data_IF_200891581898
#
_entry.id   IF_200891581898
#
_cell.length_a   1.000
_cell.length_b   1.000
_cell.length_c   1.000
_cell.angle_alpha   90.00
_cell.angle_beta   90.00
_cell.angle_gamma   90.00
#
_symmetry.space_group_name_H-M   'P 1'
#
loop_
_entity.id
_entity.type
_entity.pdbx_description
1 polymer ?
#
# COMPACT_ATOMS: atom_id res chain seq x y z
N UNK A 1 -51.09 5.95 -85.13
CA UNK A 1 -51.03 7.22 -84.40
C UNK A 1 -50.63 7.44 -83.18
N UNK A 2 -49.61 8.04 -82.77
CA UNK A 2 -48.68 8.24 -81.20
C UNK A 2 -49.70 8.51 -80.16
N UNK A 3 -49.43 7.74 -79.00
CA UNK A 3 -50.02 8.15 -77.89
C UNK A 3 -49.10 8.48 -77.29
N UNK A 4 -49.25 9.53 -76.34
CA UNK A 4 -47.68 10.66 -75.18
C UNK A 4 -47.64 9.09 -73.87
N UNK A 5 -46.67 9.52 -73.65
CA UNK A 5 -45.98 8.96 -72.15
C UNK A 5 -45.40 9.69 -71.98
N UNK A 6 -45.62 9.71 -70.50
CA UNK A 6 -44.90 11.13 -69.45
C UNK A 6 -43.54 10.61 -69.46
N UNK A 7 -42.76 11.97 -69.06
CA UNK A 7 -40.65 11.72 -68.56
C UNK A 7 -40.88 11.18 -67.14
N UNK A 8 -40.26 10.55 -66.64
CA UNK A 8 -39.45 9.71 -65.32
C UNK A 8 -38.57 9.09 -65.79
N UNK A 9 -37.19 10.00 -65.48
CA UNK A 9 -36.18 9.28 -65.65
C UNK A 9 -35.70 8.37 -64.35
N UNK A 10 -35.40 7.55 -63.63
CA UNK A 10 -35.03 7.27 -62.80
C UNK A 10 -32.90 7.12 -62.87
N UNK A 11 -32.56 7.30 -61.71
CA UNK A 11 -30.91 7.10 -62.20
C UNK A 11 -30.05 5.76 -61.64
N UNK A 12 -29.04 5.18 -62.18
CA UNK A 12 -28.85 4.09 -61.71
C UNK A 12 -27.80 3.83 -60.31
N UNK A 13 -27.74 3.22 -60.18
CA UNK A 13 -27.32 2.86 -58.59
C UNK A 13 -25.41 2.74 -58.75
N UNK A 14 -24.87 3.47 -57.64
CA UNK A 14 -23.19 3.50 -57.93
C UNK A 14 -22.90 2.50 -57.37
N UNK A 15 -21.47 2.21 -58.01
CA UNK A 15 -20.44 0.71 -58.11
C UNK A 15 -19.91 0.41 -56.68
N UNK A 16 -19.72 -0.39 -56.11
CA UNK A 16 -19.03 -1.23 -55.40
C UNK A 16 -17.45 -1.27 -55.17
N UNK A 17 -16.70 -0.91 -54.34
CA UNK A 17 -15.48 -1.38 -54.57
C UNK A 17 -14.95 -2.22 -53.45
N UNK A 18 -14.05 -3.30 -53.79
CA UNK A 18 -13.30 -3.92 -53.42
C UNK A 18 -13.50 -4.56 -52.37
N UNK A 19 -12.58 -6.15 -52.37
CA UNK A 19 -12.39 -7.13 -50.83
C UNK A 19 -10.88 -6.63 -50.00
N UNK A 20 -11.08 -6.44 -48.92
CA UNK A 20 -9.90 -6.35 -48.51
C UNK A 20 -9.95 -7.46 -47.38
N UNK A 21 -8.74 -8.32 -47.26
CA UNK A 21 -8.02 -9.09 -46.63
C UNK A 21 -8.26 -9.55 -44.90
N UNK A 22 -9.63 -10.59 -44.79
CA UNK A 22 -9.56 -10.93 -43.20
C UNK A 22 -8.65 -10.95 -43.27
N UNK A 23 -8.27 -10.22 -41.72
CA UNK A 23 -7.23 -10.32 -40.63
C UNK A 23 -8.51 -11.10 -39.54
N UNK A 24 -7.90 -12.34 -38.91
CA UNK A 24 -8.57 -12.67 -37.99
C UNK A 24 -8.22 -12.13 -36.71
N UNK A 25 -8.78 -11.05 -36.12
CA UNK A 25 -8.25 -10.28 -35.10
C UNK A 25 -9.08 -11.60 -33.92
N UNK A 26 -8.08 -11.81 -33.77
CA UNK A 26 -8.31 -13.28 -31.87
C UNK A 26 -8.00 -12.14 -31.09
N UNK A 27 -9.84 -11.94 -30.84
CA UNK A 27 -10.14 -11.18 -29.60
C UNK A 27 -10.94 -11.94 -28.49
N UNK A 28 -9.69 -13.20 -28.07
CA UNK A 28 -9.43 -13.26 -26.80
C UNK A 28 -9.35 -11.93 -25.67
N UNK A 29 -10.00 -12.09 -24.90
CA UNK A 29 -10.70 -10.93 -23.66
C UNK A 29 -9.13 -10.96 -23.19
N UNK A 30 -8.16 -10.15 -23.21
CA UNK A 30 -6.70 -10.55 -21.72
C UNK A 30 -7.83 -9.90 -21.04
N UNK A 31 -8.25 -10.13 -19.71
CA UNK A 31 -8.13 -9.74 -18.48
C UNK A 31 -7.19 -9.29 -17.84
N UNK A 32 -6.10 -8.22 -18.56
CA UNK A 32 -4.86 -7.81 -18.04
C UNK A 32 -5.49 -6.52 -17.10
N UNK A 33 -5.90 -7.27 -15.63
CA UNK A 33 -6.40 -6.87 -14.80
C UNK A 33 -5.17 -5.21 -14.52
N UNK A 34 -5.60 -4.03 -15.32
CA UNK A 34 -4.85 -2.81 -15.55
C UNK A 34 -4.73 -2.80 -13.63
N UNK A 35 -3.09 -2.54 -13.75
CA UNK A 35 -2.55 -1.80 -12.14
C UNK A 35 -2.96 -0.37 -12.29
N UNK A 36 -3.77 0.23 -13.66
CA UNK A 36 -4.24 1.93 -13.27
C UNK A 36 -5.71 2.04 -12.56
N UNK A 37 -5.77 3.17 -12.37
CA UNK A 37 -6.78 3.46 -12.41
C UNK A 37 -8.41 3.87 -13.16
N UNK A 38 -9.11 3.76 -12.35
CA UNK A 38 -10.35 3.78 -14.37
C UNK A 38 -10.64 4.86 -14.25
N UNK A 39 -11.18 5.68 -15.45
CA UNK A 39 -10.98 7.29 -16.01
C UNK A 39 -12.39 8.10 -14.90
N UNK A 40 -13.20 6.95 -14.47
CA UNK A 40 -14.10 7.86 -13.55
C UNK A 40 -13.55 7.82 -12.60
N UNK A 41 -12.18 7.03 -11.87
CA UNK A 41 -11.66 7.47 -10.57
C UNK A 41 -10.99 8.55 -11.04
N UNK A 42 -10.25 8.82 -11.94
CA UNK A 42 -9.37 9.52 -12.54
C UNK A 42 -9.73 11.17 -12.47
N UNK A 43 -11.10 11.29 -13.05
CA UNK A 43 -12.12 12.34 -12.85
C UNK A 43 -12.65 12.93 -11.55
N UNK A 44 -13.13 11.51 -11.02
CA UNK A 44 -13.36 12.07 -9.59
C UNK A 44 -12.40 12.61 -8.49
N UNK A 45 -11.02 12.26 -8.91
CA UNK A 45 -9.63 12.82 -8.21
C UNK A 45 -9.47 14.30 -8.68
N UNK A 46 -9.91 14.28 -9.86
CA UNK A 46 -9.64 15.93 -10.53
C UNK A 46 -10.81 16.47 -9.74
N UNK A 47 -11.98 16.54 -9.62
CA UNK A 47 -13.22 16.87 -9.18
C UNK A 47 -12.54 17.65 -7.67
N UNK A 48 -11.89 16.73 -6.91
CA UNK A 48 -12.00 16.70 -5.64
C UNK A 48 -10.28 17.55 -5.31
N UNK A 49 -9.78 17.19 -6.29
CA UNK A 49 -7.83 17.85 -5.82
C UNK A 49 -7.50 18.65 -7.10
N UNK A 50 -8.44 18.79 -7.93
CA UNK A 50 -7.64 19.94 -9.31
C UNK A 50 -6.99 18.80 -10.28
N UNK A 51 -6.66 19.83 -11.57
CA UNK A 51 -5.77 19.20 -12.36
C UNK A 51 -4.41 19.67 -12.14
N UNK A 52 -3.79 19.59 -10.92
CA UNK A 52 -2.24 19.74 -10.76
C UNK A 52 -1.74 18.90 -9.53
N UNK A 53 -0.58 18.48 -10.00
CA UNK A 53 0.17 18.20 -8.97
C UNK A 53 -0.16 18.68 -7.23
N UNK A 54 -0.34 17.46 -6.55
CA UNK A 54 -0.71 17.50 -5.14
C UNK A 54 0.35 18.32 -4.34
N UNK A 55 2.13 17.99 -4.62
CA UNK A 55 3.20 18.16 -4.01
C UNK A 55 3.36 19.63 -4.75
N UNK A 56 3.05 19.81 -5.79
CA UNK A 56 4.51 20.69 -6.54
C UNK A 56 3.58 21.40 -7.54
N UNK A 57 2.33 21.68 -7.36
CA UNK A 57 1.60 22.34 -8.56
C UNK A 57 1.67 22.52 -9.94
N UNK A 58 2.98 21.84 -10.44
CA UNK A 58 2.60 21.72 -11.63
C UNK A 58 1.26 20.85 -12.40
N UNK A 59 1.21 21.43 -13.74
CA UNK A 59 -0.03 20.82 -14.38
C UNK A 59 0.02 19.32 -14.97
N UNK A 60 -1.07 18.94 -15.06
CA UNK A 60 -1.18 17.69 -15.65
C UNK A 60 -0.29 16.25 -14.64
N UNK A 61 -1.13 16.21 -13.97
CA UNK A 61 -0.69 15.12 -13.17
C UNK A 61 -0.95 13.55 -13.80
N UNK A 62 0.04 12.79 -13.68
CA UNK A 62 -0.15 11.33 -13.39
C UNK A 62 -1.33 11.22 -12.06
N UNK A 63 -1.82 9.43 -11.49
CA UNK A 63 -2.49 9.28 -10.52
C UNK A 63 -1.70 8.34 -10.03
N UNK A 64 -1.52 8.52 -8.64
CA UNK A 64 -0.81 7.21 -7.97
C UNK A 64 -1.11 6.71 -7.12
N UNK A 65 -1.04 5.49 -6.61
CA UNK A 65 -1.91 4.44 -5.72
C UNK A 65 -0.90 5.42 -4.17
N UNK A 66 -1.84 5.42 -3.30
CA UNK A 66 -1.06 5.67 -1.99
C UNK A 66 -0.40 4.52 -1.76
N UNK A 67 -1.11 3.70 -1.45
CA UNK A 67 -1.20 2.03 -1.04
C UNK A 67 -1.21 1.36 -2.26
N UNK A 68 0.26 0.93 -3.27
CA UNK A 68 0.32 0.24 -3.93
C UNK A 68 -0.94 -1.30 -4.02
N UNK A 69 -1.21 -1.63 -5.42
CA UNK A 69 -2.02 -2.41 -5.36
C UNK A 69 -1.84 -3.54 -5.06
N UNK A 70 0.21 -3.76 -5.18
CA UNK A 70 0.94 -5.26 -5.17
C UNK A 70 1.70 -4.92 -3.91
N UNK A 71 1.22 -4.06 -2.98
CA UNK A 71 1.66 -3.65 -1.29
C UNK A 71 1.68 -5.37 -0.81
N UNK A 72 2.69 -5.42 -0.98
CA UNK A 72 3.12 -7.24 0.00
C UNK A 72 2.67 -7.19 1.94
N UNK A 73 2.64 -5.89 2.16
CA UNK A 73 2.09 -5.93 3.31
C UNK A 73 0.47 -5.32 3.64
N UNK A 74 -0.06 -4.87 2.44
CA UNK A 74 -1.63 -5.19 2.20
C UNK A 74 -2.62 -5.75 3.05
N UNK A 75 -2.02 -7.20 2.75
CA UNK A 75 -3.46 -8.36 3.54
C UNK A 75 -2.93 -7.87 5.04
N UNK A 76 -1.89 -8.22 5.92
CA UNK A 76 -1.70 -7.68 6.97
C UNK A 76 -2.31 -6.86 7.68
N UNK A 77 -2.28 -5.62 6.98
CA UNK A 77 -3.29 -4.30 6.93
C UNK A 77 -4.68 -5.06 7.25
N UNK A 78 -5.08 -5.46 6.23
CA UNK A 78 -6.30 -5.80 5.96
C UNK A 78 -7.01 -6.79 7.11
N UNK A 79 -5.77 -7.73 7.74
CA UNK A 79 -6.53 -8.62 8.53
C UNK A 79 -6.45 -7.66 9.75
N UNK A 80 -5.66 -6.87 9.79
CA UNK A 80 -5.50 -5.99 11.04
C UNK A 80 -6.50 -4.97 11.49
N UNK A 81 -7.70 -5.09 10.35
CA UNK A 81 -8.95 -4.12 10.29
C UNK A 81 -8.36 -2.38 10.17
N UNK A 82 -6.90 -2.27 9.50
CA UNK A 82 -6.52 -1.01 9.33
C UNK A 82 -6.92 -0.44 8.02
N UNK A 83 -7.33 -1.55 6.87
CA UNK A 83 -7.36 -0.70 5.41
C UNK A 83 -9.18 -0.61 5.54
N UNK A 84 -10.22 -0.03 5.50
CA UNK A 84 -11.27 -0.47 5.50
C UNK A 84 -12.00 -0.07 3.94
N UNK A 85 -10.85 -0.20 2.68
CA UNK A 85 -11.22 0.90 1.72
C UNK A 85 -10.70 -0.08 0.14
N UNK A 86 -10.69 0.26 -0.70
CA UNK A 86 -10.48 -0.59 -1.73
C UNK A 86 -9.21 0.04 -2.65
N UNK A 87 -8.47 -0.52 -2.54
CA UNK A 87 -7.23 0.29 -3.33
C UNK A 87 -7.48 0.87 -4.71
N UNK A 88 -8.72 0.55 -5.32
CA UNK A 88 -8.62 1.19 -6.69
C UNK A 88 -9.95 2.33 -6.86
N UNK A 89 -10.03 3.22 -5.76
CA UNK A 89 -10.64 3.82 -5.70
C UNK A 89 -10.30 5.47 -5.29
N UNK A 90 -10.93 6.89 -5.50
CA UNK A 90 -10.78 7.84 -5.49
C UNK A 90 -9.78 7.90 -4.22
N UNK A 91 -10.15 7.30 -3.08
CA UNK A 91 -9.58 7.62 -1.69
C UNK A 91 -8.05 7.18 -1.22
N UNK A 92 -7.47 6.26 -2.26
CA UNK A 92 -6.18 6.11 -2.32
C UNK A 92 -5.60 6.42 -3.13
N UNK A 93 -6.16 7.34 -4.13
CA UNK A 93 -5.45 8.37 -5.27
C UNK A 93 -4.87 9.37 -4.65
N UNK A 94 -3.61 9.71 -5.11
CA UNK A 94 -3.08 11.01 -5.04
C UNK A 94 -2.48 11.63 -6.54
N UNK A 95 -2.46 13.06 -7.24
CA UNK A 95 -2.68 13.38 -8.36
C UNK A 95 -1.33 13.85 -8.20
N UNK A 96 -0.15 13.76 -9.25
CA UNK A 96 1.39 13.64 -9.12
C UNK A 96 2.27 13.61 -10.12
N UNK A 97 2.72 15.12 -10.18
CA UNK A 97 3.55 14.84 -11.61
C UNK A 97 4.42 14.20 -11.77
N UNK A 98 4.83 13.56 -13.14
CA UNK A 98 5.76 12.48 -13.04
C UNK A 98 7.65 12.25 -12.25
N UNK A 99 7.79 13.61 -11.74
CA UNK A 99 8.80 13.42 -11.00
C UNK A 99 8.60 13.68 -9.84
N UNK A 100 7.30 13.86 -8.97
CA UNK A 100 7.07 13.81 -7.77
C UNK A 100 6.17 11.92 -7.53
N UNK A 101 5.27 11.42 -8.38
CA UNK A 101 5.15 10.12 -8.94
C UNK A 101 6.71 9.81 -8.56
N UNK A 102 7.59 9.51 -9.50
CA UNK A 102 8.80 8.68 -9.18
C UNK A 102 9.27 8.60 -7.95
N UNK A 103 9.59 9.86 -7.12
CA UNK A 103 10.08 10.09 -5.92
C UNK A 103 8.79 9.51 -4.71
N UNK A 104 7.71 9.16 -4.84
CA UNK A 104 6.57 9.09 -4.25
C UNK A 104 7.14 6.86 -4.42
N UNK A 105 7.01 6.48 -5.29
CA UNK A 105 6.83 5.46 -5.72
C UNK A 105 7.89 4.62 -5.00
N UNK A 106 8.79 4.72 -4.73
CA UNK A 106 10.07 4.20 -4.11
C UNK A 106 9.84 3.61 -2.69
N UNK A 107 9.25 2.21 -2.95
CA UNK A 107 9.09 1.70 -1.90
C UNK A 107 10.04 1.49 -0.72
N UNK A 108 11.30 1.37 -0.91
CA UNK A 108 12.28 0.85 0.06
C UNK A 108 13.00 2.13 0.20
N UNK A 109 12.97 3.36 -0.37
CA UNK A 109 13.39 4.77 0.19
C UNK A 109 12.50 5.65 -0.59
N UNK A 110 11.78 6.33 0.07
CA UNK A 110 10.83 6.93 -0.99
C UNK A 110 11.46 8.39 -0.50
N UNK A 111 11.71 9.12 -1.36
CA UNK A 111 12.07 10.41 -1.68
C UNK A 111 11.07 11.90 -1.16
N UNK A 112 10.15 11.31 -1.34
CA UNK A 112 8.92 12.33 -0.95
C UNK A 112 7.87 11.24 -0.15
N UNK A 113 7.57 11.83 0.96
CA UNK A 113 5.76 11.20 1.38
C UNK A 113 5.29 12.39 1.79
N UNK A 114 4.09 11.89 2.51
CA UNK A 114 2.81 13.34 3.00
C UNK A 114 2.61 12.35 4.03
N UNK A 115 1.78 13.18 5.20
CA UNK A 115 1.46 12.27 6.71
C UNK A 115 -0.20 13.55 6.72
N UNK A 116 -0.65 13.17 7.58
CA UNK A 116 -1.53 13.68 8.45
C UNK A 116 -0.63 14.89 9.54
N UNK A 117 -0.93 16.06 9.24
CA UNK A 117 -0.52 16.69 10.29
C UNK A 117 -1.04 16.87 12.21
N UNK A 118 -1.75 15.84 11.90
CA UNK A 118 -1.95 15.51 13.63
C UNK A 118 -1.78 13.88 14.12
N UNK A 119 -0.82 13.54 13.82
CA UNK A 119 -0.40 12.10 14.03
C UNK A 119 -1.23 11.77 15.56
N UNK A 120 -1.27 12.56 16.25
CA UNK A 120 -1.92 12.54 18.10
C UNK A 120 -2.85 12.27 18.11
N UNK A 121 -3.97 12.70 17.02
CA UNK A 121 -5.64 12.45 16.99
C UNK A 121 -5.70 10.89 16.44
N UNK A 122 -4.63 10.08 15.89
CA UNK A 122 -5.01 8.85 15.33
C UNK A 122 -4.55 7.69 16.64
N UNK A 123 -3.19 8.31 17.29
CA UNK A 123 -2.76 7.34 18.45
C UNK A 123 -3.85 7.62 19.32
N UNK A 124 -4.54 8.60 19.77
CA UNK A 124 -5.77 8.74 20.73
C UNK A 124 -6.48 7.92 20.28
N UNK A 125 -7.58 8.32 18.72
CA UNK A 125 -8.06 6.79 18.81
C UNK A 125 -7.87 5.64 18.42
N UNK A 126 -6.77 5.31 18.66
CA UNK A 126 -6.31 3.56 18.33
C UNK A 126 -6.26 3.08 20.09
N UNK A 127 -5.93 4.57 21.06
CA UNK A 127 -5.64 3.82 22.77
C UNK A 127 -7.44 3.46 22.89
N UNK A 128 -8.22 4.46 22.20
CA UNK A 128 -9.25 4.54 22.88
C UNK A 128 -10.50 2.88 22.32
N UNK A 129 -9.87 2.70 20.89
CA UNK A 129 -10.53 1.64 20.29
C UNK A 129 -10.20 0.44 21.10
N UNK A 130 -8.99 0.19 21.54
CA UNK A 130 -8.01 -0.71 22.10
C UNK A 130 -9.02 -1.11 23.72
N UNK A 131 -8.89 0.14 24.08
CA UNK A 131 -9.94 0.16 25.42
C UNK A 131 -11.39 -0.42 25.24
N UNK A 132 -12.08 -0.11 24.08
CA UNK A 132 -13.22 -0.64 23.85
C UNK A 132 -13.21 -1.82 23.57
N UNK A 133 -12.26 -2.28 22.83
CA UNK A 133 -12.63 -3.68 22.31
C UNK A 133 -11.88 -4.84 23.55
N UNK A 134 -11.44 -4.26 24.50
CA UNK A 134 -11.36 -5.32 25.57
C UNK A 134 -12.53 -5.05 26.86
N UNK A 135 -13.10 -4.22 26.66
CA UNK A 135 -14.14 -3.95 27.70
C UNK A 135 -15.60 -4.92 26.72
N UNK A 136 -15.96 -4.55 26.08
CA UNK A 136 -16.98 -5.69 25.30
C UNK A 136 -16.87 -7.20 24.89
N UNK A 137 -17.59 -8.43 25.53
CA UNK A 137 -18.18 -9.52 25.27
C UNK A 137 -18.03 -9.92 23.79
N UNK A 138 -17.20 -10.34 23.28
CA UNK A 138 -17.49 -10.61 21.98
C UNK A 138 -16.52 -10.62 20.58
N UNK A 139 -15.52 -9.62 21.28
CA UNK A 139 -14.57 -9.04 20.43
C UNK A 139 -14.75 -8.18 19.36
N UNK A 140 -15.16 -6.87 19.48
CA UNK A 140 -15.58 -6.29 18.45
C UNK A 140 -14.56 -5.92 17.50
N UNK A 141 -15.31 -5.44 16.12
CA UNK A 141 -14.16 -5.05 14.89
C UNK A 141 -13.03 -4.00 15.37
N UNK A 142 -12.18 -3.69 15.11
CA UNK A 142 -11.11 -2.39 15.48
C UNK A 142 -11.75 -1.38 14.26
N UNK A 143 -11.84 -0.42 14.73
CA UNK A 143 -12.68 0.92 14.03
C UNK A 143 -11.22 1.98 13.76
N UNK A 144 -10.82 2.65 12.74
CA UNK A 144 -9.90 3.58 12.16
C UNK A 144 -10.87 4.94 12.08
N UNK A 145 -9.91 6.02 11.93
CA UNK A 145 -10.86 7.05 12.11
C UNK A 145 -11.23 7.21 10.34
N UNK A 146 -12.42 7.97 10.00
CA UNK A 146 -12.20 7.78 8.75
C UNK A 146 -12.11 8.86 7.94
N UNK A 147 -12.60 9.01 6.47
CA UNK A 147 -11.91 10.84 5.99
C UNK A 147 -12.80 12.24 7.05
N UNK A 148 -14.20 11.46 7.13
CA UNK A 148 -14.91 12.53 7.27
C UNK A 148 -14.90 12.70 8.63
N UNK A 149 -14.49 12.13 9.83
CA UNK A 149 -13.70 11.83 11.11
C UNK A 149 -12.85 13.10 11.40
N UNK A 150 -11.41 12.43 10.19
CA UNK A 150 -10.42 13.07 10.37
C UNK A 150 -10.73 14.87 10.20
N UNK A 151 -11.27 15.03 8.66
CA UNK A 151 -11.51 16.05 8.61
C UNK A 151 -12.24 17.02 9.82
N UNK A 152 -13.43 16.95 9.69
CA UNK A 152 -14.15 17.54 11.18
C UNK A 152 -13.09 17.60 11.95
N UNK A 153 -12.76 16.83 12.68
CA UNK A 153 -11.12 16.72 14.11
C UNK A 153 -10.29 18.18 13.21
N UNK A 154 -10.00 18.29 12.46
CA UNK A 154 -9.33 19.67 11.98
C UNK A 154 -9.54 20.46 11.39
N UNK A 155 -10.94 20.36 11.12
CA UNK A 155 -11.99 21.55 10.94
C UNK A 155 -12.22 22.14 12.50
N UNK A 156 -12.46 21.70 13.44
CA UNK A 156 -13.05 22.05 14.68
C UNK A 156 -12.04 22.95 15.76
N UNK A 157 -10.61 22.64 14.85
CA UNK A 157 -9.29 23.51 15.58
C UNK A 157 -9.22 24.86 14.37
N UNK A 158 -9.79 24.72 13.40
CA UNK A 158 -10.05 25.92 12.60
C UNK A 158 -8.88 25.87 11.41
N UNK A 159 -8.38 25.11 11.14
CA UNK A 159 -7.36 24.64 10.36
C UNK A 159 -8.04 24.44 8.94
N UNK A 160 -8.67 23.87 8.59
CA UNK A 160 -9.85 23.61 7.08
C UNK A 160 -10.89 24.22 7.50
N UNK A 161 -11.83 24.16 6.27
CA UNK A 161 -13.21 24.50 6.28
C UNK A 161 -14.28 23.77 6.18
N UNK A 162 -15.04 23.20 6.64
CA UNK A 162 -15.99 22.78 6.81
C UNK A 162 -16.54 21.77 5.97
N UNK A 163 -16.21 22.38 5.12
CA UNK A 163 -16.99 21.88 3.09
C UNK A 163 -15.39 20.94 3.08
N UNK A 164 -14.67 21.13 3.39
CA UNK A 164 -13.12 20.53 2.98
C UNK A 164 -13.57 18.93 2.44
N UNK A 165 -12.45 18.75 1.23
CA UNK A 165 -13.46 17.12 0.81
C UNK A 165 -12.18 15.80 1.49
N UNK A 166 -11.51 16.43 2.66
CA UNK A 166 -10.84 15.30 3.17
C UNK A 166 -9.86 16.49 4.82
N UNK A 167 -9.17 15.80 4.77
CA UNK A 167 -7.84 15.90 6.39
C UNK A 167 -6.90 16.99 5.70
N UNK A 168 -6.10 17.64 7.10
CA UNK A 168 -5.01 18.10 6.17
C UNK A 168 -3.74 17.62 6.68
N UNK A 169 -2.57 17.59 5.53
CA UNK A 169 -1.48 16.67 5.34
C UNK A 169 -0.42 17.32 4.81
N UNK A 170 0.76 16.88 5.45
CA UNK A 170 2.16 17.69 5.13
C UNK A 170 3.30 17.06 4.43
N UNK A 171 3.72 17.33 3.07
CA UNK A 171 4.62 16.82 2.52
C UNK A 171 5.82 17.01 3.12
N UNK A 172 6.51 15.52 3.24
CA UNK A 172 8.13 15.70 3.39
C UNK A 172 9.04 15.33 2.74
N UNK A 173 9.80 15.86 1.90
CA UNK A 173 11.00 16.44 1.26
C UNK A 173 12.37 15.33 1.50
N UNK A 174 12.35 13.99 1.39
CA UNK A 174 13.27 13.14 2.10
C UNK A 174 14.73 13.42 1.38
N UNK A 175 14.66 13.78 0.06
CA UNK A 175 15.63 14.18 -1.10
C UNK A 175 15.57 15.32 -2.06
N UNK A 176 15.92 16.01 -2.18
CA UNK A 176 15.63 17.12 -3.24
C UNK A 176 16.35 16.80 -5.07
N UNK A 177 15.10 16.11 -5.21
CA UNK A 177 14.73 16.06 -6.81
C UNK A 177 14.11 17.05 -6.88
N UNK A 178 13.57 18.02 -6.59
CA UNK A 178 13.20 19.46 -7.30
C UNK A 178 14.32 20.72 -7.61
N UNK A 179 15.67 20.13 -7.45
CA UNK A 179 16.94 21.46 -7.47
C UNK A 179 16.86 21.72 -8.78
N UNK A 180 16.45 21.20 -9.87
CA UNK A 180 16.70 21.96 -11.16
C UNK A 180 15.49 23.22 -11.45
N UNK A 181 14.28 22.87 -10.50
CA UNK A 181 12.85 23.90 -10.58
C UNK A 181 13.11 24.56 -9.83
N UNK A 182 13.26 24.37 -8.30
CA UNK A 182 13.16 25.33 -7.08
C UNK A 182 13.86 26.45 -6.83
N UNK A 183 13.61 27.55 -6.17
CA UNK A 183 13.99 28.52 -5.00
C UNK A 183 14.63 27.75 -4.15
N UNK A 184 15.50 28.97 -2.95
CA UNK A 184 15.74 27.89 -1.92
C UNK A 184 14.77 28.03 -0.44
N UNK A 185 13.41 28.47 -0.93
CA UNK A 185 12.22 28.79 -0.30
C UNK A 185 11.38 27.55 -0.48
N UNK A 186 11.31 27.27 -1.77
CA UNK A 186 10.28 26.89 -2.52
C UNK A 186 9.85 25.43 -1.55
N UNK A 187 10.90 24.33 -1.00
CA UNK A 187 10.54 23.18 -0.35
C UNK A 187 9.79 23.87 1.11
N UNK A 188 9.93 25.03 1.28
CA UNK A 188 8.96 25.15 2.74
C UNK A 188 7.19 25.70 2.38
N UNK A 189 7.36 26.48 0.98
CA UNK A 189 6.25 26.56 0.47
C UNK A 189 5.63 25.13 0.10
N UNK A 190 6.18 24.41 -0.61
CA UNK A 190 5.79 22.83 -1.21
C UNK A 190 5.08 22.02 0.36
N UNK A 191 5.82 22.21 0.87
CA UNK A 191 5.84 21.55 2.11
C UNK A 191 4.31 22.07 3.03
N UNK A 192 3.99 22.90 2.91
CA UNK A 192 2.80 23.90 3.38
C UNK A 192 1.76 22.22 3.45
N UNK A 193 0.89 22.47 4.83
CA UNK A 193 -0.21 21.52 5.07
C UNK A 193 -1.35 21.47 3.96
N UNK A 194 -1.30 20.59 3.30
CA UNK A 194 -2.59 21.07 1.90
C UNK A 194 -3.78 19.65 2.12
N UNK A 195 -4.88 19.65 1.90
CA UNK A 195 -6.20 19.03 1.98
C UNK A 195 -6.04 18.06 1.10
N UNK A 196 -5.80 16.52 1.45
CA UNK A 196 -6.08 15.42 0.76
C UNK A 196 -7.25 14.74 1.14
N UNK A 197 -7.79 14.10 -0.07
CA UNK A 197 -9.67 13.47 0.16
C UNK A 197 -9.45 12.22 0.79
N UNK A 198 -8.41 12.02 0.42
CA UNK A 198 -7.76 10.27 0.79
C UNK A 198 -8.01 9.65 1.91
N UNK A 199 -8.32 8.36 2.55
CA UNK A 199 -7.77 7.62 3.03
C UNK A 199 -6.85 7.80 4.16
N UNK A 200 -7.09 8.19 5.72
CA UNK A 200 -5.77 8.59 6.28
C UNK A 200 -4.77 7.78 6.84
N UNK A 201 -5.78 6.27 7.09
CA UNK A 201 -4.64 5.12 7.09
C UNK A 201 -3.52 4.97 5.90
N UNK A 202 -3.92 5.46 4.66
CA UNK A 202 -3.04 5.27 2.99
C UNK A 202 -1.32 6.18 3.51
N UNK A 203 -1.59 7.27 3.94
CA UNK A 203 -0.84 7.94 4.34
C UNK A 203 -0.22 7.74 5.45
N UNK A 204 -1.07 7.19 6.48
CA UNK A 204 0.14 6.11 7.62
C UNK A 204 0.86 5.02 7.38
N UNK A 205 0.14 4.24 6.67
CA UNK A 205 0.88 3.03 6.09
C UNK A 205 2.58 3.73 5.45
N UNK A 206 2.16 4.30 4.64
CA UNK A 206 3.60 5.05 4.04
C UNK A 206 4.56 5.86 4.85
N UNK A 207 3.63 6.46 5.86
CA UNK A 207 4.33 6.76 7.30
C UNK A 207 5.49 5.98 7.88
N UNK A 208 4.45 5.10 8.38
CA UNK A 208 4.93 4.11 9.07
C UNK A 208 6.47 3.64 8.42
N UNK A 209 6.28 2.92 6.81
CA UNK A 209 7.25 2.90 5.95
C UNK A 209 8.71 3.68 6.47
N UNK A 210 8.76 4.68 6.77
CA UNK A 210 9.81 5.55 6.37
C UNK A 210 10.39 5.62 7.48
N UNK A 211 10.49 4.76 9.18
CA UNK A 211 10.79 3.90 9.94
C UNK A 211 12.55 3.41 9.90
N UNK A 212 11.38 2.63 8.39
CA UNK A 212 12.85 1.02 7.95
C UNK A 212 13.85 2.02 7.40
N UNK A 213 13.84 3.38 6.51
CA UNK A 213 14.58 3.81 5.86
C UNK A 213 15.68 4.63 6.45
N UNK A 214 16.49 4.96 5.64
CA UNK A 214 17.75 5.62 6.45
C UNK A 214 17.38 7.17 6.24
N UNK A 215 16.67 7.93 5.60
CA UNK A 215 16.57 8.99 5.45
C UNK A 215 14.94 9.44 6.35
N UNK A 216 14.81 8.75 7.52
CA UNK A 216 13.85 8.84 8.31
C UNK A 216 14.43 10.38 8.86
N UNK A 217 15.83 10.26 9.23
CA UNK A 217 16.13 11.90 10.00
C UNK A 217 15.55 12.94 9.39
N UNK A 218 14.97 13.04 8.36
CA UNK A 218 14.66 14.19 7.94
C UNK A 218 13.30 14.36 8.25
N UNK A 219 12.81 13.97 9.22
CA UNK A 219 11.29 14.09 9.88
C UNK A 219 11.74 14.61 11.15
N UNK A 220 11.41 15.50 12.26
CA UNK A 220 11.35 15.73 13.40
C UNK A 220 11.15 14.74 14.22
N UNK A 221 11.72 14.18 15.72
CA UNK A 221 11.99 13.21 16.31
C UNK A 221 10.54 12.97 17.13
N UNK A 222 9.40 14.08 17.50
CA UNK A 222 8.04 13.75 17.67
C UNK A 222 7.12 13.05 16.42
N UNK A 223 7.86 13.34 15.59
CA UNK A 223 6.98 12.40 14.30
C UNK A 223 7.60 11.27 14.44
N UNK A 224 8.34 11.01 14.26
CA UNK A 224 9.48 9.93 14.44
C UNK A 224 8.47 8.76 15.43
N UNK A 225 8.59 8.98 16.54
CA UNK A 225 8.47 8.73 17.66
C UNK A 225 6.75 8.43 18.07
N UNK A 226 6.17 9.37 17.20
CA UNK A 226 4.57 9.28 17.37
C UNK A 226 4.24 7.99 15.66
N UNK A 227 4.86 7.92 14.79
CA UNK A 227 4.77 6.63 13.94
C UNK A 227 4.99 5.70 14.48
N UNK A 228 6.12 5.30 15.39
CA UNK A 228 6.47 4.38 15.75
C UNK A 228 5.57 3.93 16.84
N UNK A 229 4.86 5.10 17.78
CA UNK A 229 3.91 4.11 18.59
C UNK A 229 2.85 4.17 17.92
N UNK A 230 2.17 4.58 16.99
CA UNK A 230 1.16 4.21 15.57
C UNK A 230 1.52 2.88 15.50
N UNK A 231 2.63 2.64 14.73
CA UNK A 231 2.97 0.94 14.36
C UNK A 231 2.63 -0.53 15.71
N UNK A 232 3.06 0.03 16.58
CA UNK A 232 3.31 -0.70 17.62
C UNK A 232 1.62 -0.99 18.28
N UNK A 233 0.88 0.02 18.28
CA UNK A 233 -0.57 0.14 18.51
C UNK A 233 -1.12 -0.73 17.55
N UNK A 234 -0.64 -0.50 16.34
CA UNK A 234 -1.80 -1.32 15.34
C UNK A 234 -1.14 -2.73 15.29
N UNK A 235 0.33 -2.63 15.40
CA UNK A 235 0.79 -4.57 15.23
C UNK A 235 1.05 -5.12 16.70
N UNK A 236 1.21 -4.56 17.42
CA UNK A 236 1.65 -5.03 18.93
C UNK A 236 0.24 -5.97 19.59
N UNK A 237 -0.56 -6.87 18.78
CA UNK A 237 -1.90 -7.23 19.27
C UNK A 237 -0.93 -8.91 18.85
N UNK A 238 -1.09 -9.83 19.74
CA UNK A 238 -0.48 -10.98 20.02
C UNK A 238 -1.39 -11.90 19.42
N UNK A 239 -2.89 -11.92 19.12
CA UNK A 239 -3.55 -12.55 18.35
C UNK A 239 -3.14 -12.48 16.69
N UNK A 240 -2.19 -11.25 16.11
CA UNK A 240 -1.72 -11.47 14.41
C UNK A 240 -0.80 -12.00 14.34
N UNK A 241 -0.16 -12.40 15.49
CA UNK A 241 1.18 -13.31 15.47
C UNK A 241 1.17 -14.54 15.00
N UNK A 242 1.74 -15.41 13.98
CA UNK A 242 1.76 -16.40 13.84
C UNK A 242 2.06 -17.11 15.05
N UNK A 243 1.12 -18.05 15.63
CA UNK A 243 1.55 -19.30 16.59
C UNK A 243 2.59 -20.42 16.04
N UNK A 244 2.78 -20.80 15.33
CA UNK A 244 3.89 -21.43 14.97
C UNK A 244 5.22 -20.74 14.67
N UNK A 245 4.92 -19.70 14.38
CA UNK A 245 6.48 -18.41 14.40
C UNK A 245 7.11 -18.26 15.95
N UNK A 246 5.96 -17.49 16.42
CA UNK A 246 6.36 -17.37 17.77
C UNK A 246 6.95 -18.54 18.66
N UNK A 247 6.50 -19.71 18.73
CA UNK A 247 7.27 -21.41 19.10
C UNK A 247 8.63 -21.33 18.82
N UNK A 248 8.86 -20.91 17.27
CA UNK A 248 10.39 -20.81 16.92
C UNK A 248 10.97 -19.90 17.57
N UNK A 249 10.58 -18.98 18.08
CA UNK A 249 11.49 -17.73 18.37
C UNK A 249 11.42 -16.81 19.65
N UNK A 250 10.63 -17.72 20.17
CA UNK A 250 10.57 -17.56 21.94
C UNK A 250 10.17 -18.85 22.42
N UNK A 251 11.63 -19.64 21.87
CA UNK A 251 12.04 -21.03 22.70
C UNK A 251 11.97 -19.90 24.56
N UNK A 252 11.23 -20.66 25.63
CA UNK A 252 11.55 -20.49 26.60
C UNK A 252 12.92 -20.80 27.06
N UNK A 253 13.32 -20.10 27.78
CA UNK A 253 14.98 -20.07 28.30
C UNK A 253 15.01 -21.71 28.91
N UNK A 254 15.32 -22.79 28.48
CA UNK A 254 15.21 -23.42 29.76
C UNK A 254 16.40 -23.29 30.56
N UNK A 255 16.18 -23.39 31.86
CA UNK A 255 16.86 -22.59 32.89
C UNK A 255 17.75 -24.23 32.93
N UNK A 256 18.89 -23.76 32.65
CA UNK A 256 20.22 -24.76 33.11
C UNK A 256 20.59 -23.65 34.41
N UNK A 257 19.61 -23.94 35.54
CA UNK A 257 19.67 -24.35 37.10
C UNK A 257 20.81 -24.89 36.78
N UNK A 258 22.46 -24.93 36.44
CA UNK A 258 23.57 -24.80 37.31
C UNK A 258 23.56 -24.95 38.64
N UNK A 259 23.34 -26.39 39.55
CA UNK A 259 23.43 -26.99 40.99
C UNK A 259 24.53 -26.72 40.90
N UNK A 260 25.09 -25.35 41.79
CA UNK A 260 26.33 -25.12 42.18
C UNK A 260 26.36 -25.98 43.58
N UNK A 261 26.72 -27.01 43.04
CA UNK A 261 27.00 -27.89 44.53
C UNK A 261 27.75 -27.04 45.51
N UNK A 262 27.06 -26.40 46.78
CA UNK A 262 27.72 -26.08 48.09
C UNK A 262 28.95 -27.58 48.38
N UNK A 263 29.59 -27.75 48.35
CA UNK A 263 30.35 -28.89 48.81
C UNK A 263 31.71 -28.14 49.98
N UNK A 264 31.56 -27.35 50.83
CA UNK A 264 32.42 -27.01 51.70
C UNK A 264 32.96 -28.27 52.42
N UNK A 265 34.25 -29.49 51.78
CA UNK A 265 35.10 -30.07 53.42
C UNK A 265 36.27 -29.63 52.82
N UNK A 266 37.72 -29.81 53.48
CA UNK A 266 39.00 -29.17 54.03
C UNK A 266 39.67 -30.54 53.43
N UNK A 267 40.70 -30.23 52.44
CA UNK A 267 42.04 -30.90 52.31
C UNK A 267 43.23 -30.33 52.92
N UNK A 268 43.37 -30.29 53.93
CA UNK A 268 44.94 -30.67 54.33
C UNK A 268 45.78 -31.55 53.73
N UNK A 269 46.79 -32.06 53.89
CA UNK A 269 48.06 -33.04 53.80
C UNK A 269 48.08 -34.16 53.37
N UNK A 270 48.77 -34.44 52.21
CA UNK A 270 50.07 -34.97 52.00
C UNK A 270 50.17 -36.76 51.66
N UNK A 271 50.87 -36.51 50.55
CA UNK A 271 51.80 -38.12 50.70
C UNK A 271 51.16 -39.45 50.06
N UNK A 272 51.33 -39.88 48.69
CA UNK A 272 52.30 -40.45 48.30
C UNK A 272 52.27 -40.88 47.10
N UNK A 273 53.43 -40.73 46.14
CA UNK A 273 53.72 -41.41 44.86
C UNK A 273 54.03 -43.34 44.68
N UNK A 274 53.75 -44.16 43.93
CA UNK A 274 54.39 -43.92 42.73
C UNK A 274 53.71 -44.24 41.38
N UNK A 275 53.94 -44.22 40.01
CA UNK A 275 54.26 -44.73 38.82
C UNK A 275 53.66 -46.10 38.53
N UNK A 276 53.71 -46.50 37.91
CA UNK A 276 54.24 -46.33 35.74
C UNK A 276 53.21 -46.64 35.01
N UNK A 277 52.88 -46.71 33.64
CA UNK A 277 53.59 -46.86 32.31
C UNK A 277 52.75 -46.40 31.26
N UNK A 278 53.65 -46.29 29.95
CA UNK A 278 53.71 -45.55 28.66
C UNK A 278 52.52 -46.88 27.75
N UNK A 279 51.86 -46.13 26.77
CA UNK A 279 52.15 -45.41 25.55
C UNK A 279 52.88 -46.43 24.65
N UNK A 280 52.17 -47.13 23.40
CA UNK A 280 52.64 -47.13 21.87
C UNK A 280 51.31 -47.86 21.07
N UNK A 281 51.42 -47.41 20.20
CA UNK A 281 51.07 -48.11 18.56
C UNK A 281 50.14 -48.91 18.37
N UNK A 282 49.85 -50.02 17.61
CA UNK A 282 49.82 -49.73 15.80
C UNK A 282 48.06 -50.49 15.53
N UNK A 283 47.67 -49.52 14.49
CA UNK A 283 47.60 -49.89 12.75
C UNK A 283 46.74 -50.99 12.46
N UNK A 284 46.61 -49.89 10.85
CA UNK A 284 45.69 -51.17 9.82
C UNK A 284 43.77 -51.08 10.10
N UNK A 285 43.12 -50.61 8.91
CA UNK A 285 42.94 -50.81 7.74
C UNK A 285 42.06 -51.84 7.52
N UNK A 286 41.36 -51.34 6.81
CA UNK A 286 40.70 -52.11 5.44
C UNK A 286 39.04 -52.12 4.70
N UNK A 287 38.90 -51.58 4.11
CA UNK A 287 37.82 -51.86 2.78
C UNK A 287 36.43 -52.65 3.49
N UNK A 288 35.55 -52.56 3.06
CA UNK A 288 34.92 -52.32 1.75
C UNK A 288 33.43 -52.64 1.46
N UNK A 289 33.13 -51.43 0.53
CA UNK A 289 31.80 -51.59 -0.38
C UNK A 289 30.44 -51.49 0.25
N UNK A 290 29.94 -50.43 -0.41
CA UNK A 290 28.12 -50.37 -0.30
C UNK A 290 27.70 -49.22 -0.87
N UNK A 291 27.72 -49.34 -2.34
CA UNK A 291 26.80 -48.90 -3.45
C UNK A 291 25.15 -48.02 -3.00
N UNK A 292 25.19 -46.90 -3.58
CA UNK A 292 25.37 -46.48 -5.00
C UNK A 292 24.20 -45.39 -5.33
N UNK A 293 24.51 -44.44 -6.07
CA UNK A 293 23.82 -43.50 -7.56
C UNK A 293 22.60 -43.06 -6.93
N UNK A 294 22.32 -41.93 -6.69
CA UNK A 294 21.43 -40.79 -7.11
C UNK A 294 21.69 -39.41 -7.79
N UNK A 295 22.20 -39.76 -9.20
CA UNK A 295 21.68 -38.61 -10.33
C UNK A 295 20.46 -38.62 -10.33
N UNK A 296 19.42 -37.37 -10.25
CA UNK A 296 18.90 -36.67 -11.36
C UNK A 296 18.12 -35.48 -10.89
N UNK A 297 18.34 -34.47 -11.52
CA UNK A 297 17.62 -32.91 -11.96
C UNK A 297 15.78 -33.47 -12.04
N UNK A 298 15.27 -33.38 -11.00
CA UNK A 298 13.79 -32.46 -11.18
C UNK A 298 13.45 -31.37 -10.80
N UNK A 299 12.95 -30.52 -11.27
CA UNK A 299 12.75 -29.36 -11.42
C UNK A 299 10.80 -29.58 -10.50
N UNK A 300 10.43 -29.90 -10.04
CA UNK A 300 9.29 -29.45 -9.75
C UNK A 300 8.77 -28.01 -8.92
N UNK A 301 8.04 -27.42 -9.92
CA UNK A 301 7.13 -26.00 -9.76
C UNK A 301 6.43 -25.67 -8.24
N UNK A 302 6.61 -24.82 -7.94
CA UNK A 302 5.60 -24.80 -6.67
C UNK A 302 4.07 -24.14 -7.11
N UNK A 303 3.66 -25.21 -6.57
CA UNK A 303 1.46 -25.38 -6.50
C UNK A 303 1.79 -25.17 -4.49
N UNK A 304 1.68 -24.13 -4.11
CA UNK A 304 0.71 -23.75 -3.67
C UNK A 304 -0.78 -22.50 -4.26
N UNK A 305 -1.59 -23.31 -3.83
CA UNK A 305 -3.16 -23.18 -4.28
C UNK A 305 -2.88 -20.97 -3.93
N UNK A 306 -3.11 -20.06 -5.03
CA UNK A 306 -3.48 -18.94 -4.68
C UNK A 306 -4.67 -18.93 -3.79
N UNK A 307 -4.31 -17.87 -2.65
CA UNK A 307 -4.68 -17.21 -2.08
C UNK A 307 -5.45 -16.13 -2.81
N UNK A 308 -7.34 -16.41 -3.42
CA UNK A 308 -7.96 -15.23 -4.20
C UNK A 308 -7.57 -14.30 -3.39
N UNK A 309 -6.82 -13.50 -3.90
CA UNK A 309 -6.63 -12.19 -3.06
C UNK A 309 -8.02 -11.49 -3.31
N UNK A 310 -8.81 -11.02 -4.73
CA UNK A 310 -10.37 -11.05 -4.96
C UNK A 310 -11.34 -11.45 -3.98
N UNK A 311 -11.53 -12.11 -3.06
CA UNK A 311 -12.76 -12.46 -2.89
C UNK A 311 -12.92 -11.98 -1.07
N UNK A 312 -12.23 -11.09 -0.64
CA UNK A 312 -12.52 -10.49 0.84
C UNK A 312 -11.92 -8.77 0.97
N UNK A 313 -12.28 -8.30 0.22
CA UNK A 313 -12.59 -7.06 0.08
C UNK A 313 -14.00 -6.37 -0.10
N UNK A 314 -14.90 -7.08 0.22
CA UNK A 314 -16.22 -7.04 0.01
C UNK A 314 -17.22 -6.28 1.52
N UNK A 315 -15.82 -6.63 2.48
CA UNK A 315 -16.95 -5.89 3.86
C UNK A 315 -16.90 -4.73 4.19
N UNK A 316 -16.08 -3.87 3.95
CA UNK A 316 -16.51 -2.41 4.33
C UNK A 316 -16.02 -0.96 3.56
N UNK A 317 -16.06 -1.38 2.31
CA UNK A 317 -15.75 -0.33 0.95
C UNK A 317 -17.56 -0.93 0.54
N UNK A 318 -18.10 0.39 0.99
CA UNK A 318 -19.33 0.36 -0.44
C UNK A 318 -18.67 1.10 -1.81
N UNK A 319 -19.10 -0.04 -2.79
CA UNK A 319 -18.74 0.46 -3.61
C UNK A 319 -19.54 1.42 -4.47
N UNK A 320 -18.88 2.54 -4.01
CA UNK A 320 -19.93 3.87 -3.77
C UNK A 320 -19.57 4.41 -5.32
N UNK A 321 -20.34 3.42 -6.22
CA UNK A 321 -20.92 4.64 -7.59
C UNK A 321 -21.08 5.46 -7.68
N UNK A 322 -19.72 6.53 -8.13
CA UNK A 322 -19.84 8.10 -7.87
C UNK A 322 -21.34 8.75 -8.80
N UNK A 323 -21.61 7.88 -9.53
CA UNK A 323 -23.08 7.95 -10.03
C UNK A 323 -23.74 6.71 -9.47
N UNK A 324 -24.42 6.63 -9.07
CA UNK A 324 -25.46 5.28 -8.49
C UNK A 324 -26.58 5.35 -9.72
N UNK A 325 -27.54 3.85 -9.11
CA UNK A 325 -28.03 2.96 -10.21
C UNK A 325 -28.94 4.00 -10.10
N UNK A 326 -29.62 5.20 -9.50
CA UNK A 326 -30.78 6.16 -9.19
C UNK A 326 -29.88 7.63 -9.94
N UNK A 327 -28.43 8.09 -10.29
CA UNK A 327 -28.23 9.37 -10.18
C UNK A 327 -28.91 9.40 -11.67
N UNK A 328 -29.44 10.66 -12.14
CA UNK A 328 -29.70 11.00 -13.26
C UNK A 328 -28.47 11.54 -14.14
N UNK A 329 -28.83 11.85 -15.52
CA UNK A 329 -28.11 12.52 -16.74
C UNK A 329 -27.68 14.12 -16.12
N UNK A 330 -28.43 14.41 -15.31
CA UNK A 330 -28.29 15.91 -14.80
C UNK A 330 -27.17 15.91 -13.39
N UNK A 331 -27.13 15.05 -13.03
CA UNK A 331 -26.53 15.06 -11.65
C UNK A 331 -25.10 14.20 -12.06
N UNK A 332 -24.62 13.91 -13.05
CA UNK A 332 -23.47 13.49 -13.93
C UNK A 332 -23.37 15.00 -14.32
N UNK A 333 -24.04 15.89 -15.18
CA UNK A 333 -23.46 16.77 -15.56
C UNK A 333 -22.91 17.62 -14.57
N UNK A 334 -23.81 18.39 -13.28
CA UNK A 334 -23.88 18.92 -12.45
C UNK A 334 -22.10 18.37 -11.77
N UNK A 335 -22.46 17.14 -11.33
CA UNK A 335 -20.75 16.67 -10.66
C UNK A 335 -19.71 16.93 -11.54
N UNK A 336 -19.69 16.85 -13.04
CA UNK A 336 -18.39 16.81 -14.05
C UNK A 336 -18.73 17.45 -14.98
N UNK A 337 -19.56 18.80 -15.37
CA UNK A 337 -19.42 19.59 -16.44
C UNK A 337 -18.25 20.60 -15.94
N UNK A 338 -18.10 21.20 -15.02
CA UNK A 338 -17.18 22.23 -14.13
C UNK A 338 -15.95 21.86 -14.63
N UNK A 339 -15.37 20.49 -15.02
CA UNK A 339 -14.24 19.96 -14.97
C UNK A 339 -13.65 20.49 -16.72
N UNK A 340 -14.61 20.27 -17.18
CA UNK A 340 -14.69 20.03 -18.64
C UNK A 340 -14.67 21.55 -19.38
N UNK A 341 -15.15 22.87 -18.58
CA UNK A 341 -15.02 23.43 -18.89
C UNK A 341 -13.61 24.42 -18.64
N UNK A 342 -12.50 23.64 -17.75
CA UNK A 342 -11.47 24.69 -17.52
C UNK A 342 -10.30 24.22 -17.86
N UNK A 343 -10.05 22.62 -18.91
CA UNK A 343 -9.26 22.39 -19.70
C UNK A 343 -9.18 21.27 -20.81
N UNK A 344 -8.32 21.63 -21.76
CA UNK A 344 -8.67 21.07 -22.49
C UNK A 344 -8.71 19.31 -22.90
N UNK A 345 -9.72 18.93 -22.91
CA UNK A 345 -10.44 17.43 -22.50
C UNK A 345 -9.84 16.39 -23.45
N UNK A 346 -9.49 16.56 -24.25
CA UNK A 346 -8.69 16.04 -25.06
C UNK A 346 -7.32 14.89 -24.38
N UNK A 347 -7.17 15.54 -23.57
CA UNK A 347 -5.45 15.03 -23.10
C UNK A 347 -5.83 14.08 -21.42
N UNK A 348 -7.18 14.34 -20.33
CA UNK A 348 -7.61 13.35 -19.40
C UNK A 348 -7.92 11.90 -19.90
N UNK A 349 -8.67 11.84 -21.63
CA UNK A 349 -8.62 11.03 -21.72
C UNK A 349 -7.45 9.84 -22.56
N UNK A 350 -6.55 10.29 -22.77
CA UNK A 350 -5.22 9.58 -23.36
C UNK A 350 -4.56 8.56 -22.07
#
# INVERSE_FOLDING_TARGET
>A
MAGKVNDQARMPPPESPSRSPRRYDSSQPRTDISNAFSDSVKLEVARMSGSSCWSCTTPDPEYAHVVAQKDGQAPYWIKAGLFPFSFKTAVNCIPLCPTCHSAFDRSSDPCWVFLPTNLAFFIKWEMEDRARRTQVVGQPDRTVPTIATYRDHIASQGLVSDDAVGGLYRGYFLKDFLRPMSSPNAFEVLATPKVWHGHPMAAIRRGIAILGSARCYALDRATLDQLATLRRLYFDDTSLIDKKLSQVYHIPSAGHKRKRSEDKSDHNDQKRRPSDTNIHETVQDAHDVGNGQGTRHVCALPTPSFIDIEAHNDFYAPNDWVLGPNATGNDAIQRFAPLFQSRDVVKLLR
#
